data_IF_210462053177
#
_entry.id   IF_210462053177
#
_cell.length_a   1.000
_cell.length_b   1.000
_cell.length_c   1.000
_cell.angle_alpha   90.00
_cell.angle_beta   90.00
_cell.angle_gamma   90.00
#
_symmetry.space_group_name_H-M   'P 1'
#
loop_
_entity.id
_entity.type
_entity.pdbx_description
1 polymer ?
#
# COMPACT_ATOMS: atom_id res chain seq x y z
N UNK A 1 27.55 -10.30 -2.97
CA UNK A 1 27.25 -9.84 -4.43
C UNK A 1 25.85 -9.83 -4.14
N UNK A 2 24.54 -8.24 -4.95
CA UNK A 2 23.38 -8.12 -4.93
C UNK A 2 22.53 -8.69 -6.07
N UNK A 3 21.23 -9.70 -6.06
CA UNK A 3 20.82 -10.29 -7.13
C UNK A 3 19.42 -9.72 -6.85
N UNK A 4 18.85 -9.03 -7.93
CA UNK A 4 17.83 -8.68 -8.32
C UNK A 4 16.82 -8.99 -9.33
N UNK A 5 15.47 -9.76 -9.14
CA UNK A 5 14.59 -10.04 -9.74
C UNK A 5 13.43 -9.34 -9.88
N UNK A 6 12.70 -9.16 -10.44
CA UNK A 6 11.36 -8.90 -11.08
C UNK A 6 10.69 -9.24 -11.98
N UNK A 7 9.52 -9.11 -12.34
CA UNK A 7 8.59 -9.01 -13.44
C UNK A 7 8.37 -10.22 -14.02
N UNK A 8 8.29 -11.48 -13.08
CA UNK A 8 8.03 -12.70 -13.33
C UNK A 8 6.46 -13.50 -12.60
N UNK A 9 5.52 -12.08 -12.28
CA UNK A 9 4.44 -12.67 -11.94
C UNK A 9 3.45 -12.47 -13.24
N UNK A 10 2.74 -13.76 -13.07
CA UNK A 10 1.55 -13.70 -13.92
C UNK A 10 0.23 -13.77 -13.42
N UNK A 11 -1.09 -13.56 -13.92
CA UNK A 11 -2.22 -13.88 -13.81
C UNK A 11 -2.78 -15.66 -14.03
N UNK A 12 -1.96 -16.26 -14.57
CA UNK A 12 -2.16 -17.41 -14.60
C UNK A 12 -1.44 -18.54 -13.71
N UNK A 13 -0.88 -17.40 -12.60
CA UNK A 13 -0.54 -18.23 -11.45
C UNK A 13 1.50 -18.50 -10.84
N UNK A 14 2.18 -17.81 -12.05
CA UNK A 14 3.66 -17.24 -11.49
C UNK A 14 3.71 -16.04 -10.64
N UNK A 15 5.28 -16.24 -9.92
CA UNK A 15 4.69 -15.29 -8.54
C UNK A 15 6.51 -14.93 -8.35
N UNK A 16 7.08 -13.85 -8.78
CA UNK A 16 8.26 -13.11 -8.43
C UNK A 16 8.89 -13.97 -6.66
N UNK A 17 8.08 -13.73 -6.38
CA UNK A 17 8.00 -14.15 -4.45
C UNK A 17 8.58 -15.40 -4.58
N UNK A 18 8.11 -16.44 -5.08
CA UNK A 18 8.32 -17.98 -5.18
C UNK A 18 9.56 -17.85 -6.04
N UNK A 19 9.74 -17.63 -7.42
CA UNK A 19 10.86 -17.59 -8.05
C UNK A 19 12.10 -17.09 -7.07
N UNK A 20 11.79 -16.14 -6.30
CA UNK A 20 12.90 -16.18 -5.13
C UNK A 20 13.43 -17.01 -4.41
N UNK A 21 12.40 -17.93 -3.88
CA UNK A 21 12.81 -19.13 -3.03
C UNK A 21 13.30 -19.75 -3.54
N UNK A 22 13.02 -20.40 -5.19
CA UNK A 22 13.53 -20.79 -5.68
C UNK A 22 15.25 -21.06 -6.27
N UNK A 23 15.49 -19.00 -6.56
CA UNK A 23 16.67 -18.82 -6.22
C UNK A 23 17.84 -18.89 -5.14
N UNK A 24 17.11 -18.87 -3.94
CA UNK A 24 17.77 -18.97 -2.76
C UNK A 24 18.19 -20.40 -2.52
N UNK A 25 17.22 -21.19 -2.68
CA UNK A 25 17.32 -22.28 -2.80
C UNK A 25 18.62 -23.25 -3.24
N UNK A 26 18.76 -22.60 -4.65
CA UNK A 26 19.62 -23.16 -5.19
C UNK A 26 20.90 -22.30 -5.12
N UNK A 27 21.25 -21.17 -4.83
CA UNK A 27 22.41 -20.63 -4.69
C UNK A 27 22.72 -20.91 -3.29
N UNK A 28 22.02 -21.44 -1.55
CA UNK A 28 22.29 -21.82 -0.61
C UNK A 28 23.14 -23.43 -1.17
N UNK A 29 22.14 -24.00 -1.28
CA UNK A 29 22.12 -25.56 -1.27
C UNK A 29 23.22 -26.01 -2.29
N UNK A 30 23.13 -25.65 -3.81
CA UNK A 30 23.75 -26.08 -4.69
C UNK A 30 25.22 -25.22 -5.07
N UNK A 31 25.33 -24.11 -4.87
CA UNK A 31 26.22 -23.25 -5.07
C UNK A 31 26.98 -22.98 -3.72
N UNK A 32 26.45 -23.15 -2.50
CA UNK A 32 26.81 -23.41 -0.64
C UNK A 32 27.22 -21.50 -0.52
N UNK A 33 26.44 -20.23 -1.29
CA UNK A 33 26.69 -19.49 -0.60
C UNK A 33 25.76 -19.04 0.28
N UNK A 34 25.57 -17.58 1.03
CA UNK A 34 24.73 -18.07 2.35
C UNK A 34 24.45 -16.18 2.32
N UNK A 35 23.06 -16.61 2.57
CA UNK A 35 22.22 -15.07 2.45
C UNK A 35 23.17 -14.13 3.85
N UNK A 36 23.14 -12.91 3.99
CA UNK A 36 24.36 -11.84 4.64
C UNK A 36 23.29 -11.02 4.61
N UNK A 37 22.02 -10.61 4.32
CA UNK A 37 21.20 -10.08 4.61
C UNK A 37 19.78 -10.65 4.81
N UNK A 38 18.44 -10.13 4.77
CA UNK A 38 17.25 -10.22 4.69
C UNK A 38 16.96 -10.01 3.08
N UNK A 39 16.52 -11.34 2.82
CA UNK A 39 15.90 -10.96 1.12
C UNK A 39 14.84 -9.86 1.60
N UNK A 40 14.61 -9.07 0.66
CA UNK A 40 13.99 -7.97 -0.08
C UNK A 40 12.90 -7.96 -0.72
N UNK A 41 11.59 -7.73 -0.23
CA UNK A 41 10.33 -7.29 -1.21
C UNK A 41 10.01 -5.66 -1.29
N UNK A 42 10.87 -5.34 -2.19
CA UNK A 42 10.54 -4.01 -2.00
C UNK A 42 9.36 -3.46 -3.68
N UNK A 43 8.34 -3.31 -2.69
CA UNK A 43 7.51 -2.56 -3.16
C UNK A 43 8.01 -0.80 -3.78
N UNK A 44 7.35 -0.68 -5.35
CA UNK A 44 7.40 0.45 -6.71
C UNK A 44 6.45 0.83 -6.55
N UNK A 45 6.31 1.97 -7.30
CA UNK A 45 5.31 3.04 -7.72
C UNK A 45 3.91 2.05 -7.81
N UNK A 46 3.08 1.90 -6.85
CA UNK A 46 1.76 1.21 -7.16
C UNK A 46 0.61 2.26 -7.82
N UNK A 47 1.02 3.22 -8.80
CA UNK A 47 0.27 3.71 -9.70
C UNK A 47 0.78 3.27 -11.31
N UNK A 48 1.69 2.94 -11.17
CA UNK A 48 2.29 1.97 -12.74
C UNK A 48 1.22 1.41 -13.73
N UNK A 49 0.90 1.58 -14.63
CA UNK A 49 -0.69 1.06 -15.39
C UNK A 49 -0.04 -0.17 -16.19
N UNK A 50 0.99 -0.41 -16.00
CA UNK A 50 0.99 -1.97 -16.70
C UNK A 50 1.40 -3.29 -15.72
N UNK A 51 1.41 -2.78 -14.15
CA UNK A 51 2.01 -3.62 -13.51
C UNK A 51 0.81 -4.79 -13.90
N UNK A 52 1.35 -6.67 -13.19
CA UNK A 52 0.37 -7.65 -13.17
C UNK A 52 -0.30 -7.84 -12.16
N UNK A 53 0.20 -7.67 -10.50
CA UNK A 53 -0.14 -7.48 -9.67
C UNK A 53 0.50 -6.08 -8.66
N UNK A 54 0.73 -6.80 -7.30
CA UNK A 54 1.55 -5.64 -7.07
C UNK A 54 3.00 -5.78 -7.21
N UNK A 55 2.88 -4.05 -7.78
CA UNK A 55 4.46 -3.73 -8.03
C UNK A 55 5.51 -4.05 -7.21
N UNK A 56 6.48 -4.94 -7.32
CA UNK A 56 7.22 -5.41 -6.18
C UNK A 56 8.84 -6.38 -6.69
N UNK A 57 9.45 -5.55 -6.55
CA UNK A 57 11.34 -6.28 -7.23
C UNK A 57 11.84 -6.96 -5.37
N UNK A 58 12.31 -8.26 -6.05
CA UNK A 58 12.89 -9.10 -5.07
C UNK A 58 14.45 -8.50 -4.77
N UNK A 59 14.98 -8.66 -3.69
CA UNK A 59 16.62 -8.37 -3.43
C UNK A 59 17.18 -9.19 -2.50
N UNK A 60 18.36 -10.00 -3.13
CA UNK A 60 18.75 -11.19 -2.39
C UNK A 60 20.51 -10.46 -1.84
N UNK A 61 21.24 -11.07 -0.93
CA UNK A 61 22.64 -10.04 -0.94
C UNK A 61 23.10 -11.70 -0.52
N UNK A 62 23.98 -12.32 -1.27
CA UNK A 62 24.72 -13.50 -0.92
C UNK A 62 26.36 -12.73 -0.71
N UNK A 63 26.74 -14.03 0.07
CA UNK A 63 28.32 -14.02 -0.04
C UNK A 63 28.71 -15.44 1.32
N UNK A 64 29.85 -15.24 2.01
CA UNK A 64 29.96 -16.16 2.74
C UNK A 64 29.34 -15.67 4.34
N UNK A 65 29.11 -16.25 4.94
CA UNK A 65 28.23 -16.14 6.25
C UNK A 65 29.40 -16.13 7.12
N UNK A 66 29.44 -15.52 8.42
CA UNK A 66 30.27 -15.35 9.64
C UNK A 66 29.44 -15.28 10.84
N UNK A 67 29.59 -15.55 12.06
CA UNK A 67 29.06 -15.66 13.37
C UNK A 67 28.22 -16.39 13.25
N UNK A 68 26.57 -15.30 14.07
CA UNK A 68 25.74 -15.90 14.17
C UNK A 68 24.65 -15.77 13.20
N UNK A 69 23.65 -16.71 13.26
CA UNK A 69 23.00 -16.91 12.06
C UNK A 69 21.25 -16.81 12.77
N UNK A 70 20.05 -16.37 12.20
CA UNK A 70 19.31 -16.40 12.44
C UNK A 70 18.40 -17.19 11.44
N UNK A 71 17.78 -18.42 12.01
CA UNK A 71 16.43 -18.53 10.98
C UNK A 71 15.40 -18.21 10.90
N UNK A 72 15.12 -18.18 9.05
CA UNK A 72 14.42 -17.13 8.32
C UNK A 72 13.46 -17.46 7.73
N UNK A 73 13.55 -18.90 7.55
CA UNK A 73 12.49 -19.39 6.85
C UNK A 73 13.16 -21.27 6.42
N UNK A 74 11.95 -22.27 5.71
CA UNK A 74 11.83 -23.22 5.24
C UNK A 74 11.64 -23.41 4.06
N UNK A 75 12.83 -24.18 2.78
CA UNK A 75 12.25 -24.47 1.62
C UNK A 75 12.89 -25.88 1.48
N UNK A 76 11.90 -26.64 0.74
CA UNK A 76 11.59 -27.74 0.67
C UNK A 76 12.57 -28.91 1.70
N UNK A 77 12.31 -28.37 3.25
CA UNK A 77 12.53 -29.07 4.74
C UNK A 77 14.02 -28.75 4.87
N UNK A 78 15.06 -27.86 4.19
CA UNK A 78 16.21 -27.19 4.22
C UNK A 78 15.27 -25.82 5.04
N UNK A 79 16.20 -25.69 6.45
CA UNK A 79 16.89 -24.40 6.93
C UNK A 79 17.14 -23.23 6.41
N UNK A 80 16.51 -22.25 5.93
CA UNK A 80 17.21 -21.15 5.17
C UNK A 80 17.46 -19.98 6.80
N UNK A 81 18.75 -19.64 6.63
CA UNK A 81 19.55 -18.33 7.70
C UNK A 81 19.86 -17.39 7.15
N UNK A 82 19.85 -16.66 7.96
CA UNK A 82 20.78 -15.13 7.57
C UNK A 82 21.78 -14.88 8.34
N UNK A 83 22.97 -14.55 7.71
CA UNK A 83 23.92 -13.91 8.95
C UNK A 83 24.37 -12.64 9.40
N UNK A 84 24.29 -12.49 10.60
CA UNK A 84 24.93 -11.13 11.34
C UNK A 84 26.38 -10.45 10.43
N UNK A 85 27.08 -11.20 10.09
CA UNK A 85 28.59 -10.66 9.34
C UNK A 85 28.66 -11.42 8.02
N UNK A 86 29.79 -11.00 7.28
CA UNK A 86 30.25 -11.81 5.81
C UNK A 86 31.95 -11.72 5.97
N UNK A 87 31.96 -12.68 5.33
CA UNK A 87 33.81 -12.92 5.02
C UNK A 87 34.10 -11.55 4.02
N UNK A 88 35.41 -11.15 3.73
CA UNK A 88 35.87 -10.79 2.61
C UNK A 88 35.98 -11.70 1.56
N UNK A 89 34.81 -11.90 0.88
CA UNK A 89 34.97 -12.41 -0.23
C UNK A 89 33.95 -12.30 -1.08
N UNK A 90 33.31 -12.03 -2.64
CA UNK A 90 32.77 -12.25 -3.15
C UNK A 90 32.80 -13.47 -4.32
N UNK A 91 31.50 -13.79 -4.48
CA UNK A 91 31.18 -14.78 -5.51
C UNK A 91 31.30 -14.32 -6.74
N UNK A 92 31.29 -15.15 -8.13
CA UNK A 92 31.23 -14.93 -9.27
C UNK A 92 29.96 -14.57 -9.54
N UNK A 93 29.84 -13.35 -10.15
CA UNK A 93 28.24 -12.44 -10.50
C UNK A 93 28.45 -13.61 -12.05
N UNK A 94 28.95 -13.69 -12.37
CA UNK A 94 29.04 -14.69 -13.70
C UNK A 94 27.87 -16.36 -13.82
N UNK A 95 28.81 -16.70 -12.59
CA UNK A 95 28.58 -18.14 -12.15
C UNK A 95 26.92 -18.29 -11.48
N UNK A 96 26.71 -17.29 -10.31
CA UNK A 96 25.40 -17.03 -9.81
C UNK A 96 24.81 -16.83 -11.45
N UNK A 97 24.71 -16.06 -12.07
CA UNK A 97 23.85 -15.44 -13.59
C UNK A 97 23.32 -17.03 -14.05
N UNK A 98 24.42 -18.01 -14.55
CA UNK A 98 24.37 -19.37 -14.99
C UNK A 98 23.10 -20.04 -13.95
N UNK A 99 23.60 -20.34 -13.03
CA UNK A 99 22.48 -21.24 -11.87
C UNK A 99 21.02 -20.39 -11.87
N UNK A 100 20.63 -18.93 -12.16
CA UNK A 100 19.26 -18.39 -12.32
C UNK A 100 18.74 -18.34 -13.59
N UNK A 101 18.81 -17.95 -14.85
CA UNK A 101 18.92 -18.26 -16.15
C UNK A 101 17.73 -19.38 -16.27
N UNK A 102 18.32 -20.49 -15.79
CA UNK A 102 17.12 -21.67 -16.13
C UNK A 102 16.20 -21.52 -15.20
N UNK A 103 15.94 -21.08 -13.83
CA UNK A 103 14.78 -20.63 -13.25
C UNK A 103 14.03 -19.72 -13.35
N UNK A 104 14.29 -18.69 -14.31
CA UNK A 104 13.77 -17.50 -15.00
C UNK A 104 12.76 -17.61 -15.80
N UNK A 105 13.65 -18.63 -16.81
CA UNK A 105 13.19 -19.31 -17.81
C UNK A 105 12.15 -20.34 -17.73
N UNK A 106 11.89 -21.21 -16.87
CA UNK A 106 11.08 -22.19 -16.23
C UNK A 106 10.01 -21.48 -15.46
N UNK A 107 10.17 -20.18 -14.94
CA UNK A 107 9.17 -19.48 -13.84
C UNK A 107 8.88 -18.39 -14.75
N UNK A 108 8.96 -17.96 -15.92
CA UNK A 108 8.14 -17.04 -16.57
C UNK A 108 7.12 -16.98 -17.02
N UNK A 109 5.89 -16.22 -17.59
CA UNK A 109 4.86 -16.40 -18.23
C UNK A 109 5.08 -15.26 -19.80
N UNK A 110 5.51 -15.87 -20.55
CA UNK A 110 6.19 -15.41 -22.07
C UNK A 110 4.82 -14.73 -22.72
N UNK A 111 3.73 -14.18 -21.92
CA UNK A 111 2.40 -13.19 -22.62
C UNK A 111 2.37 -12.53 -21.53
N UNK A 112 2.60 -12.35 -19.80
CA UNK A 112 2.13 -11.94 -18.96
C UNK A 112 3.64 -10.71 -18.62
N UNK A 113 4.83 -11.34 -18.73
CA UNK A 113 6.08 -10.85 -17.81
C UNK A 113 7.32 -10.64 -18.99
N UNK A 114 7.59 -9.70 -17.97
CA UNK A 114 8.45 -9.32 -18.87
C UNK A 114 9.93 -9.44 -18.16
N UNK A 115 10.58 -10.78 -17.74
CA UNK A 115 11.66 -10.57 -16.54
C UNK A 115 12.99 -9.75 -16.48
N UNK A 116 13.49 -8.99 -15.65
CA UNK A 116 14.57 -8.71 -15.11
C UNK A 116 15.59 -9.47 -14.07
N UNK A 117 17.22 -9.67 -14.49
CA UNK A 117 17.70 -9.97 -13.75
C UNK A 117 18.82 -8.89 -13.49
N UNK A 118 19.42 -8.91 -12.42
CA UNK A 118 20.82 -7.59 -11.88
C UNK A 118 21.61 -8.34 -10.77
N UNK A 119 22.28 -8.37 -11.27
CA UNK A 119 23.67 -8.68 -10.30
C UNK A 119 24.44 -8.37 -10.62
N UNK A 120 25.44 -7.55 -9.17
CA UNK A 120 26.17 -6.13 -8.84
C UNK A 120 26.61 -6.63 -7.65
N UNK A 121 27.85 -6.29 -7.09
CA UNK A 121 28.53 -6.09 -5.82
C UNK A 121 28.39 -5.03 -5.70
N UNK A 122 28.08 -3.91 -6.11
CA UNK A 122 27.48 -2.47 -5.30
C UNK A 122 26.27 -2.40 -5.43
N UNK A 123 25.32 -1.60 -4.40
CA UNK A 123 24.46 -0.63 -5.17
C UNK A 123 23.86 0.41 -5.64
N UNK A 124 22.96 0.46 -6.95
CA UNK A 124 22.45 1.81 -7.11
C UNK A 124 22.33 2.66 -6.29
N UNK A 125 22.62 4.30 -6.79
CA UNK A 125 22.31 5.53 -5.80
C UNK A 125 20.40 5.04 -5.36
N UNK A 126 20.72 5.49 -4.24
CA UNK A 126 19.69 5.90 -3.33
C UNK A 126 18.48 6.52 -4.44
N UNK A 127 18.44 7.08 -4.83
CA UNK A 127 17.66 7.96 -5.62
C UNK A 127 17.10 7.38 -6.69
N UNK A 128 17.60 6.05 -7.16
CA UNK A 128 16.71 5.40 -7.90
C UNK A 128 15.63 4.29 -7.31
N UNK A 129 15.67 4.34 -6.24
CA UNK A 129 14.99 3.64 -5.31
C UNK A 129 13.68 5.18 -5.05
N UNK A 130 13.58 6.21 -4.64
CA UNK A 130 13.11 7.26 -4.72
C UNK A 130 12.10 7.63 -6.09
N UNK A 131 12.91 7.15 -7.44
CA UNK A 131 11.99 7.37 -8.20
C UNK A 131 11.44 6.17 -8.52
N UNK A 132 11.89 5.30 -8.11
CA UNK A 132 11.06 3.72 -8.58
C UNK A 132 9.76 3.94 -7.83
N UNK A 133 9.87 4.65 -6.64
CA UNK A 133 8.56 4.30 -5.59
C UNK A 133 8.08 5.43 -5.97
N UNK A 134 7.92 6.47 -6.43
CA UNK A 134 6.68 7.31 -6.59
C UNK A 134 6.69 7.99 -7.84
N UNK A 135 7.69 7.56 -8.71
CA UNK A 135 7.44 7.84 -10.60
C UNK A 135 7.83 6.72 -11.89
N UNK A 136 7.13 6.75 -12.79
CA UNK A 136 7.45 6.20 -13.63
C UNK A 136 9.06 6.52 -14.64
N UNK A 137 9.99 5.65 -14.66
CA UNK A 137 11.20 5.21 -14.60
C UNK A 137 11.42 5.28 -16.00
N UNK A 138 12.50 5.34 -16.66
CA UNK A 138 12.52 5.43 -18.23
C UNK A 138 13.86 4.22 -18.27
N UNK A 139 13.61 3.37 -19.19
CA UNK A 139 14.71 2.03 -19.28
C UNK A 139 16.05 2.08 -19.71
N UNK A 140 16.15 3.85 -20.29
CA UNK A 140 17.38 3.63 -20.80
C UNK A 140 18.53 4.48 -19.50
N UNK A 141 17.66 5.04 -18.78
CA UNK A 141 18.25 5.73 -17.17
C UNK A 141 18.93 4.46 -16.43
N UNK A 142 18.31 3.38 -16.22
CA UNK A 142 18.29 2.37 -15.87
C UNK A 142 19.27 1.48 -16.73
N UNK A 143 19.54 1.58 -18.13
CA UNK A 143 21.10 0.18 -18.46
C UNK A 143 22.08 1.14 -18.24
N UNK A 144 21.97 2.50 -18.18
CA UNK A 144 23.30 3.50 -17.84
C UNK A 144 23.57 2.96 -16.62
N UNK A 145 22.89 3.04 -15.85
CA UNK A 145 23.45 2.34 -14.30
C UNK A 145 24.07 1.27 -14.03
N UNK A 146 23.34 0.27 -15.21
CA UNK A 146 23.40 -1.07 -15.32
C UNK A 146 25.27 -1.08 -15.39
N UNK A 147 25.51 -0.45 -16.66
CA UNK A 147 26.44 -0.05 -17.00
C UNK A 147 27.78 0.49 -16.28
N UNK A 148 27.24 1.41 -15.35
CA UNK A 148 28.35 1.81 -14.52
C UNK A 148 28.84 1.43 -13.31
N UNK A 149 27.59 0.86 -13.02
CA UNK A 149 27.59 -0.85 -11.89
C UNK A 149 29.12 -1.87 -12.21
N UNK A 150 28.85 -1.84 -13.69
CA UNK A 150 29.29 -2.74 -14.61
C UNK A 150 28.81 -4.53 -13.95
N UNK A 151 27.92 -4.46 -13.90
CA UNK A 151 26.52 -5.27 -13.26
C UNK A 151 26.39 -6.37 -14.37
N UNK A 152 26.07 -7.28 -14.33
CA UNK A 152 25.54 -8.57 -14.87
C UNK A 152 24.07 -8.34 -15.11
N UNK A 153 23.52 -8.50 -16.35
CA UNK A 153 22.13 -8.38 -16.66
C UNK A 153 21.92 -9.56 -17.27
N UNK A 154 20.37 -10.26 -17.43
CA UNK A 154 19.73 -10.60 -17.95
C UNK A 154 18.14 -10.00 -18.16
N UNK A 155 17.30 -10.37 -19.26
CA UNK A 155 16.22 -10.06 -19.34
C UNK A 155 15.54 -10.83 -20.63
N UNK A 156 13.93 -11.05 -20.39
CA UNK A 156 13.23 -11.67 -21.75
C UNK A 156 11.98 -10.67 -21.92
N UNK A 157 11.30 -10.60 -23.06
CA UNK A 157 10.55 -9.70 -23.27
C UNK A 157 11.09 -8.24 -23.39
N UNK A 158 10.43 -7.40 -23.32
CA UNK A 158 10.91 -5.60 -23.21
C UNK A 158 11.56 -5.38 -22.39
N UNK A 159 12.41 -6.31 -21.28
CA UNK A 159 13.14 -5.88 -20.15
C UNK A 159 12.78 -4.75 -18.87
N UNK A 160 11.15 -4.79 -18.90
CA UNK A 160 10.93 -3.95 -17.84
C UNK A 160 11.11 -4.40 -16.27
N UNK A 161 11.76 -5.96 -16.16
CA UNK A 161 12.09 -6.26 -14.98
C UNK A 161 13.46 -5.28 -14.48
N UNK A 162 14.21 -4.89 -15.59
CA UNK A 162 15.55 -4.28 -14.79
C UNK A 162 15.02 -3.07 -14.39
N UNK A 163 14.09 -2.08 -14.80
CA UNK A 163 13.48 -1.40 -13.65
C UNK A 163 13.06 -1.53 -12.48
N UNK A 164 12.48 -2.63 -12.23
CA UNK A 164 12.14 -2.96 -10.65
C UNK A 164 13.57 -3.82 -10.21
N UNK A 165 14.52 -4.37 -10.85
CA UNK A 165 16.02 -4.51 -10.60
C UNK A 165 16.75 -3.45 -9.60
N UNK A 166 16.50 -2.64 -10.50
CA UNK A 166 17.90 -1.40 -10.62
C UNK A 166 17.31 -0.42 -8.83
N UNK A 167 16.01 -0.07 -9.16
CA UNK A 167 15.16 0.59 -8.12
C UNK A 167 15.19 -0.38 -7.13
N UNK A 168 15.21 -1.49 -6.67
CA UNK A 168 14.96 -2.65 -5.82
C UNK A 168 16.06 -2.71 -4.89
N UNK A 169 16.79 -2.83 -5.25
CA UNK A 169 18.30 -2.77 -5.23
C UNK A 169 19.17 -1.96 -4.64
N UNK A 170 18.38 -0.70 -5.17
CA UNK A 170 18.57 0.92 -4.55
C UNK A 170 18.11 1.13 -3.00
N UNK A 171 17.05 0.53 -2.87
CA UNK A 171 16.72 0.22 -1.65
C UNK A 171 17.27 0.45 0.04
N UNK A 172 17.51 1.28 0.56
CA UNK A 172 18.39 0.92 2.06
C UNK A 172 17.13 1.37 3.05
N UNK A 173 16.99 0.65 3.81
CA UNK A 173 15.76 0.21 4.87
C UNK A 173 15.55 1.55 5.95
N UNK A 174 15.44 2.85 6.39
CA UNK A 174 14.50 3.38 7.05
C UNK A 174 14.14 2.92 7.88
N UNK A 175 12.40 3.13 7.46
CA UNK A 175 11.74 2.74 7.81
C UNK A 175 11.08 1.40 7.24
N UNK A 176 11.12 -0.12 7.54
CA UNK A 176 10.41 -1.22 6.92
C UNK A 176 9.59 -1.96 7.79
N UNK A 177 9.00 -3.06 7.28
CA UNK A 177 8.68 -4.53 8.21
C UNK A 177 9.38 -5.36 7.47
N UNK A 178 8.56 -6.68 7.87
CA UNK A 178 8.56 -7.88 7.70
C UNK A 178 7.24 -8.09 6.96
N UNK A 179 7.55 -9.58 5.89
CA UNK A 179 6.78 -10.25 5.36
C UNK A 179 6.96 -11.35 5.78
N UNK A 180 6.38 -12.40 6.54
CA UNK A 180 6.23 -14.16 6.13
C UNK A 180 5.29 -14.44 5.23
N UNK A 181 6.03 -14.66 4.49
CA UNK A 181 5.08 -15.86 2.66
C UNK A 181 5.35 -17.43 3.63
N UNK A 182 4.14 -18.01 3.14
CA UNK A 182 4.22 -19.36 2.90
C UNK A 182 3.63 -19.65 1.30
N UNK A 183 3.90 -20.78 0.91
CA UNK A 183 3.61 -21.34 -0.54
C UNK A 183 3.26 -22.60 -0.36
N UNK A 184 2.27 -22.83 -0.78
CA UNK A 184 1.47 -23.96 -0.95
C UNK A 184 2.59 -25.26 -2.38
N UNK A 185 2.54 -26.34 -2.35
CA UNK A 185 3.01 -27.22 -2.81
C UNK A 185 2.32 -27.02 -4.34
N UNK A 186 2.86 -27.46 -5.71
CA UNK A 186 2.87 -27.13 -7.09
C UNK A 186 1.03 -27.87 -7.23
N UNK A 187 1.40 -28.82 -6.74
CA UNK A 187 -0.12 -30.00 -7.00
C UNK A 187 -1.63 -28.99 -6.61
N UNK A 188 -1.68 -28.14 -5.78
CA UNK A 188 -2.25 -27.15 -4.72
C UNK A 188 -2.35 -25.56 -5.12
N UNK A 189 -1.95 -25.50 -6.79
CA UNK A 189 -1.68 -23.91 -7.13
C UNK A 189 -2.97 -24.26 -7.85
N UNK A 190 -3.71 -23.33 -7.99
CA UNK A 190 -5.28 -22.56 -8.90
C UNK A 190 -6.35 -23.08 -7.70
N UNK A 191 -6.17 -24.25 -6.83
CA UNK A 191 -7.26 -24.71 -5.79
C UNK A 191 -7.42 -23.88 -5.00
N UNK A 192 -8.94 -23.94 -4.44
CA UNK A 192 -9.08 -23.08 -3.32
C UNK A 192 -8.34 -23.86 -2.27
N UNK A 193 -8.12 -22.10 -1.24
CA UNK A 193 -6.80 -22.52 0.17
C UNK A 193 -7.60 -22.89 1.47
N UNK A 194 -7.25 -23.91 2.03
CA UNK A 194 -8.06 -24.32 3.14
C UNK A 194 -7.03 -23.90 4.43
N UNK A 195 -7.79 -23.11 5.60
CA UNK A 195 -7.32 -22.34 6.62
C UNK A 195 -8.49 -22.38 7.60
N UNK A 196 -8.12 -22.36 8.75
CA UNK A 196 -8.59 -22.27 9.95
C UNK A 196 -9.00 -20.75 10.31
N UNK A 197 -10.44 -20.41 10.36
CA UNK A 197 -10.44 -18.94 10.69
C UNK A 197 -9.59 -18.51 11.62
N UNK A 198 -10.48 -19.57 12.81
CA UNK A 198 -10.19 -19.14 14.71
C UNK A 198 -8.94 -18.83 14.86
N UNK A 199 -8.04 -19.69 13.93
CA UNK A 199 -6.67 -20.00 14.34
C UNK A 199 -5.79 -18.39 13.88
N UNK A 200 -6.06 -17.81 12.59
CA UNK A 200 -5.77 -16.61 12.14
C UNK A 200 -6.44 -15.71 13.33
N UNK A 201 -7.61 -15.56 13.69
CA UNK A 201 -7.94 -14.40 14.29
C UNK A 201 -7.19 -14.17 15.90
N UNK A 202 -6.84 -15.59 16.22
CA UNK A 202 -5.49 -15.97 17.27
C UNK A 202 -4.56 -14.99 17.07
N UNK A 203 -4.13 -15.59 16.19
CA UNK A 203 -3.23 -14.64 16.02
C UNK A 203 -2.97 -13.41 15.92
N UNK A 204 -3.87 -12.93 14.59
CA UNK A 204 -4.10 -11.41 14.85
C UNK A 204 -4.15 -10.50 16.26
N UNK A 205 -4.62 -11.21 17.20
CA UNK A 205 -4.84 -10.97 18.60
C UNK A 205 -3.44 -11.62 19.59
N UNK A 206 -2.70 -11.97 19.32
CA UNK A 206 -1.50 -12.31 20.14
C UNK A 206 -0.61 -11.71 19.63
N UNK A 207 -0.69 -11.36 18.56
CA UNK A 207 0.55 -11.19 17.79
C UNK A 207 0.62 -9.41 17.00
N UNK A 208 0.60 -8.72 18.52
CA UNK A 208 0.55 -6.98 18.22
C UNK A 208 0.68 -6.24 17.02
N UNK A 209 2.33 -6.72 17.24
CA UNK A 209 2.95 -6.23 16.50
C UNK A 209 2.22 -5.93 14.38
N UNK A 210 2.03 -7.14 14.18
CA UNK A 210 1.59 -7.21 13.17
C UNK A 210 0.08 -6.30 12.27
N UNK A 211 0.07 -6.77 11.70
CA UNK A 211 -1.07 -5.31 10.62
C UNK A 211 -1.74 -6.15 9.34
N UNK A 212 -2.90 -5.44 9.22
CA UNK A 212 -3.81 -5.61 7.72
C UNK A 212 -3.70 -7.55 7.73
N UNK A 213 -4.06 -8.08 8.67
CA UNK A 213 -4.29 -9.32 8.35
C UNK A 213 -6.13 -9.76 8.77
N UNK A 214 -6.64 -8.72 9.42
CA UNK A 214 -8.43 -8.91 9.34
C UNK A 214 -8.69 -7.71 8.94
N UNK A 215 -10.17 -7.73 8.40
CA UNK A 215 -10.83 -6.16 7.92
C UNK A 215 -11.61 -6.69 9.64
N UNK A 216 -11.47 -5.48 10.22
CA UNK A 216 -12.13 -5.16 11.73
C UNK A 216 -13.75 -4.81 11.77
N UNK A 217 -14.41 -4.37 10.20
CA UNK A 217 -16.23 -4.40 10.22
C UNK A 217 -16.69 -5.96 9.47
N UNK A 218 -16.10 -6.53 8.62
CA UNK A 218 -16.93 -7.38 7.89
C UNK A 218 -16.10 -8.94 8.42
N UNK A 219 -14.62 -9.06 9.50
CA UNK A 219 -14.14 -9.62 10.15
C UNK A 219 -13.45 -10.61 9.12
N UNK A 220 -13.60 -10.06 7.69
CA UNK A 220 -12.54 -10.90 6.68
C UNK A 220 -11.46 -11.07 6.64
N UNK A 221 -10.75 -12.58 6.28
CA UNK A 221 -9.90 -12.90 6.57
C UNK A 221 -8.60 -12.21 5.10
N UNK A 222 -7.35 -10.99 5.50
CA UNK A 222 -6.77 -10.47 4.28
C UNK A 222 -5.77 -11.00 3.85
N UNK A 223 -5.08 -12.14 4.72
CA UNK A 223 -3.68 -12.70 4.28
C UNK A 223 -3.69 -13.28 3.01
N UNK A 224 -4.73 -14.21 2.73
CA UNK A 224 -4.87 -14.79 1.93
C UNK A 224 -5.07 -14.66 0.46
N UNK A 225 -4.06 -14.25 -0.47
CA UNK A 225 -4.62 -14.13 -2.17
C UNK A 225 -5.77 -13.99 -2.53
N UNK A 226 -6.49 -13.45 -3.20
CA UNK A 226 -7.46 -14.15 -4.06
C UNK A 226 -6.92 -14.56 -5.47
N UNK A 227 -5.68 -14.70 -5.98
CA UNK A 227 -5.17 -15.40 -6.99
C UNK A 227 -5.00 -16.19 -7.18
N UNK A 228 -4.58 -17.21 -8.24
CA UNK A 228 -4.61 -18.53 -8.02
C UNK A 228 -2.90 -18.77 -8.56
N UNK A 229 -2.08 -17.86 -7.62
CA UNK A 229 -0.60 -17.87 -7.17
C UNK A 229 -0.12 -18.93 -6.57
N UNK A 230 1.15 -19.27 -6.32
CA UNK A 230 1.79 -20.09 -5.33
C UNK A 230 1.43 -20.01 -3.80
N UNK A 231 1.50 -18.83 -3.70
CA UNK A 231 1.34 -18.25 -2.26
C UNK A 231 0.02 -18.37 -1.37
N UNK A 232 0.89 -18.94 -0.20
CA UNK A 232 -0.68 -19.50 0.51
C UNK A 232 -1.01 -18.43 1.60
N UNK A 233 -0.21 -17.95 2.45
CA UNK A 233 -0.91 -16.32 3.12
C UNK A 233 0.64 -15.53 3.33
N UNK A 234 0.53 -14.45 3.25
CA UNK A 234 1.17 -13.30 3.96
C UNK A 234 1.08 -12.69 4.93
N UNK A 235 1.92 -12.63 6.29
CA UNK A 235 1.67 -12.47 7.43
C UNK A 235 2.49 -11.15 7.69
N UNK A 236 2.05 -10.04 7.99
CA UNK A 236 3.20 -8.46 7.89
C UNK A 236 3.17 -8.03 9.33
N UNK A 237 3.97 -7.55 9.74
CA UNK A 237 4.50 -7.23 11.00
C UNK A 237 5.72 -6.37 11.34
N UNK A 238 5.98 -5.95 12.10
CA UNK A 238 7.16 -5.05 12.51
C UNK A 238 8.38 -5.84 12.87
N UNK A 239 8.27 -7.38 13.73
CA UNK A 239 9.42 -7.98 14.24
C UNK A 239 9.27 -9.29 13.90
N UNK A 240 10.57 -9.76 13.06
CA UNK A 240 10.26 -11.02 12.35
C UNK A 240 10.14 -12.32 13.51
N UNK A 241 10.37 -12.36 14.96
CA UNK A 241 10.35 -13.36 15.11
C UNK A 241 8.73 -13.73 15.87
N UNK A 242 7.95 -12.20 16.22
CA UNK A 242 6.59 -12.45 15.90
C UNK A 242 5.64 -12.94 15.03
N UNK A 243 6.61 -12.82 13.71
CA UNK A 243 5.78 -13.01 12.57
C UNK A 243 6.09 -15.01 12.89
N UNK A 244 7.45 -15.26 13.14
CA UNK A 244 7.38 -16.70 13.33
C UNK A 244 6.46 -17.37 14.28
N UNK A 245 5.98 -16.88 15.64
CA UNK A 245 5.24 -16.82 16.61
C UNK A 245 4.17 -16.97 16.00
N UNK A 246 3.30 -16.14 15.07
CA UNK A 246 1.81 -15.84 14.18
C UNK A 246 1.80 -16.97 13.41
N UNK A 247 2.86 -17.53 12.79
CA UNK A 247 3.23 -18.84 11.56
C UNK A 247 2.85 -19.89 12.30
N UNK A 248 2.94 -20.09 13.82
CA UNK A 248 3.16 -21.45 14.24
C UNK A 248 1.33 -21.63 14.46
N UNK A 249 0.83 -20.79 15.16
CA UNK A 249 -0.59 -20.37 15.76
C UNK A 249 -1.46 -20.39 14.29
N UNK A 250 -1.47 -20.06 13.45
CA UNK A 250 -1.97 -20.25 12.09
C UNK A 250 -1.88 -21.61 11.52
N UNK A 251 -3.58 -22.12 11.51
CA UNK A 251 -3.38 -23.54 10.61
C UNK A 251 -3.90 -23.29 9.24
N UNK A 252 -3.44 -23.85 8.56
CA UNK A 252 -3.90 -24.09 7.28
C UNK A 252 -3.12 -25.61 6.64
N UNK A 253 -3.81 -25.85 5.53
CA UNK A 253 -3.37 -26.89 4.48
C UNK A 253 -1.55 -26.68 4.50
N UNK A 254 -1.05 -27.93 3.79
CA UNK A 254 -0.10 -28.11 3.38
C UNK A 254 0.94 -27.31 3.26
N UNK A 255 2.11 -26.61 3.48
CA UNK A 255 2.88 -25.98 3.36
C UNK A 255 4.55 -26.27 2.85
N UNK A 256 4.66 -26.01 1.46
CA UNK A 256 5.74 -26.63 1.20
C UNK A 256 6.91 -25.65 1.25
N UNK A 257 7.41 -24.71 1.72
CA UNK A 257 8.47 -23.65 2.12
C UNK A 257 7.25 -22.72 2.50
N UNK A 258 8.20 -21.58 3.57
CA UNK A 258 7.92 -20.32 4.20
C UNK A 258 9.33 -19.74 4.13
N UNK A 259 9.48 -18.23 4.18
CA UNK A 259 10.45 -17.13 4.73
C UNK A 259 10.26 -15.90 4.31
N UNK A 260 11.13 -15.38 5.22
CA UNK A 260 10.40 -13.63 5.77
C UNK A 260 11.26 -13.28 5.16
N UNK A 261 10.91 -11.97 4.42
CA UNK A 261 11.08 -10.87 3.55
C UNK A 261 11.00 -9.48 4.51
N UNK A 262 12.22 -9.09 4.11
CA UNK A 262 12.30 -7.61 4.79
C UNK A 262 11.58 -6.58 3.62
N UNK A 263 10.88 -5.47 4.26
CA UNK A 263 9.80 -4.75 2.89
C UNK A 263 10.03 -3.75 3.57
N UNK A 264 9.08 -1.91 2.48
CA UNK A 264 8.83 -1.20 2.43
C UNK A 264 7.11 -1.44 2.83
N UNK A 265 7.10 -2.48 2.65
CA UNK A 265 5.18 -2.21 2.95
C UNK A 265 4.53 -1.40 4.40
N UNK A 266 3.99 -0.75 3.62
CA UNK A 266 3.29 -0.19 4.93
C UNK A 266 4.10 1.24 5.58
N UNK A 267 4.81 2.06 4.58
CA UNK A 267 6.03 2.81 5.07
C UNK A 267 5.50 4.47 4.39
N UNK A 268 4.14 4.04 3.58
CA UNK A 268 4.12 5.95 2.35
C UNK A 268 5.30 6.22 1.75
N UNK A 269 6.44 5.37 1.75
CA UNK A 269 7.70 5.66 0.63
C UNK A 269 7.14 5.99 -0.77
N UNK A 270 5.83 5.93 -1.24
CA UNK A 270 5.46 6.00 -2.38
C UNK A 270 4.40 7.91 -2.95
N UNK A 271 4.80 8.37 -1.20
CA UNK A 271 4.09 9.49 -1.09
C UNK A 271 4.69 10.44 -1.32
N UNK A 272 5.00 11.84 -2.38
CA UNK A 272 5.45 12.62 -2.41
C UNK A 272 4.54 14.12 -1.55
N UNK A 273 5.58 14.50 -0.37
CA UNK A 273 5.20 15.43 0.10
C UNK A 273 5.46 16.69 0.37
N UNK A 274 6.34 17.09 -0.96
CA UNK A 274 7.17 18.47 -0.99
C UNK A 274 7.35 18.26 -2.62
N UNK A 275 6.63 18.91 -3.23
CA UNK A 275 6.46 18.68 -5.13
C UNK A 275 6.06 20.23 -5.23
N UNK A 276 6.71 21.25 -6.36
CA UNK A 276 5.89 22.32 -6.81
C UNK A 276 4.95 21.54 -8.08
N UNK A 277 4.18 22.66 -8.47
CA UNK A 277 3.33 22.27 -9.47
C UNK A 277 3.60 21.58 -10.66
N UNK A 278 5.08 21.58 -11.44
CA UNK A 278 5.55 21.14 -12.64
C UNK A 278 5.73 19.87 -12.06
N UNK A 279 5.67 19.47 -10.65
CA UNK A 279 6.20 18.22 -10.50
C UNK A 279 4.68 17.29 -10.24
N UNK A 280 3.33 17.99 -9.95
CA UNK A 280 2.14 17.22 -10.42
C UNK A 280 1.83 16.93 -11.05
N UNK A 281 2.26 15.49 -11.18
CA UNK A 281 2.42 14.57 -12.80
C UNK A 281 1.79 13.57 -12.30
N UNK A 282 0.71 12.63 -13.40
CA UNK A 282 -0.15 11.66 -13.23
C UNK A 282 0.82 10.65 -12.83
N UNK A 283 0.33 9.61 -12.47
CA UNK A 283 1.09 7.89 -11.99
C UNK A 283 1.90 8.18 -10.53
N UNK A 284 1.51 9.66 -9.97
CA UNK A 284 2.40 9.45 -9.02
C UNK A 284 1.50 9.45 -7.44
N UNK A 285 1.69 9.36 -6.24
CA UNK A 285 0.69 9.67 -5.30
C UNK A 285 1.30 10.70 -4.67
N UNK A 286 0.46 11.89 -3.86
CA UNK A 286 0.88 12.94 -3.02
C UNK A 286 0.12 12.95 -1.58
N UNK A 287 0.74 13.50 -1.12
CA UNK A 287 -0.14 14.42 0.26
C UNK A 287 -0.67 16.13 -0.15
N UNK A 288 -1.75 15.93 -0.46
CA UNK A 288 -2.17 17.54 -0.78
C UNK A 288 -3.04 18.12 0.78
N UNK A 289 -3.01 19.13 0.85
CA UNK A 289 -3.74 19.98 2.02
C UNK A 289 -4.59 20.89 1.00
N UNK A 290 -5.94 20.74 1.72
CA UNK A 290 -7.08 21.56 0.72
C UNK A 290 -8.26 22.13 1.84
N UNK A 291 -9.11 23.03 1.48
CA UNK A 291 -10.44 23.24 1.76
C UNK A 291 -11.43 22.44 0.78
N UNK A 292 -12.03 22.04 1.67
CA UNK A 292 -13.35 21.14 0.83
C UNK A 292 -14.33 22.15 0.10
N UNK A 293 -14.76 22.40 -0.73
CA UNK A 293 -15.55 22.79 -1.89
C UNK A 293 -16.96 21.70 -1.85
N UNK A 294 -16.78 20.59 -2.34
CA UNK A 294 -18.68 19.84 -1.92
C UNK A 294 -18.02 18.55 -1.80
N UNK A 295 -18.53 17.89 -1.24
CA UNK A 295 -18.59 16.18 -1.27
C UNK A 295 -20.06 15.55 -2.23
N UNK A 296 -19.86 14.75 -2.89
CA UNK A 296 -21.19 14.28 -3.60
C UNK A 296 -20.65 12.71 -3.75
N UNK A 297 -21.77 12.43 -3.62
CA UNK A 297 -21.87 10.65 -4.02
C UNK A 297 -22.48 10.23 -5.09
N UNK A 298 -22.03 9.54 -5.89
CA UNK A 298 -22.59 9.16 -6.93
C UNK A 298 -23.95 8.00 -7.14
N UNK A 299 -24.68 7.93 -8.27
CA UNK A 299 -24.97 6.49 -9.07
C UNK A 299 -23.95 5.79 -9.15
N UNK A 300 -23.74 4.31 -8.77
CA UNK A 300 -22.72 2.89 -8.28
C UNK A 300 -22.34 3.28 -6.93
N UNK A 301 -22.53 4.71 -6.17
CA UNK A 301 -21.76 4.58 -4.79
C UNK A 301 -20.41 5.08 -4.89
N UNK A 302 -19.34 5.62 -5.62
CA UNK A 302 -18.33 6.33 -5.56
C UNK A 302 -18.61 7.61 -4.86
N UNK A 303 -17.80 7.97 -4.21
CA UNK A 303 -17.73 9.43 -3.60
C UNK A 303 -16.29 10.43 -4.08
N UNK A 304 -16.81 11.66 -4.85
CA UNK A 304 -16.11 12.41 -5.32
C UNK A 304 -15.97 13.31 -4.14
N UNK A 305 -14.65 14.10 -4.00
CA UNK A 305 -14.48 15.35 -3.05
C UNK A 305 -13.96 16.37 -3.85
N UNK A 306 -14.75 17.55 -3.60
CA UNK A 306 -13.67 18.66 -4.73
C UNK A 306 -13.30 19.30 -3.37
N UNK A 307 -11.37 19.71 -3.40
CA UNK A 307 -11.09 20.35 -2.65
C UNK A 307 -10.20 21.60 -3.45
N UNK A 308 -9.96 22.91 -2.63
CA UNK A 308 -9.16 24.08 -2.60
C UNK A 308 -7.74 23.76 -2.97
N UNK A 309 -6.91 23.60 -3.15
CA UNK A 309 -5.02 23.31 -3.12
C UNK A 309 -4.92 25.06 -3.18
N UNK A 310 -3.71 24.88 -3.14
CA UNK A 310 -2.60 26.04 -3.75
C UNK A 310 -2.58 25.96 -4.96
N UNK A 311 -2.53 24.78 -5.64
CA UNK A 311 -2.51 24.59 -7.26
C UNK A 311 -4.07 24.97 -8.11
N UNK A 312 -5.36 25.13 -7.13
CA UNK A 312 -6.59 25.72 -7.63
C UNK A 312 -7.72 24.04 -7.14
N UNK A 313 -8.33 24.47 -8.25
CA UNK A 313 -9.69 22.92 -7.59
C UNK A 313 -8.71 21.43 -8.14
N UNK A 314 -8.82 20.33 -7.07
CA UNK A 314 -9.05 19.37 -7.52
C UNK A 314 -9.61 18.28 -6.74
N UNK A 315 -10.36 17.39 -7.81
CA UNK A 315 -11.16 16.53 -7.52
C UNK A 315 -10.28 15.23 -7.00
N UNK A 316 -10.93 14.73 -6.37
CA UNK A 316 -10.56 13.21 -5.53
C UNK A 316 -11.77 12.56 -5.30
N UNK A 317 -11.10 11.13 -5.41
CA UNK A 317 -12.00 10.19 -5.67
C UNK A 317 -11.86 9.04 -4.57
N UNK A 318 -13.38 8.42 -3.89
CA UNK A 318 -12.92 7.23 -2.84
C UNK A 318 -13.79 6.50 -4.13
N UNK A 319 -13.43 5.38 -4.36
CA UNK A 319 -14.25 4.54 -5.58
C UNK A 319 -14.94 3.24 -4.19
N UNK A 320 -15.89 2.80 -4.81
CA UNK A 320 -16.86 1.37 -4.03
C UNK A 320 -15.92 0.53 -3.59
N UNK A 321 -15.18 0.10 -4.33
CA UNK A 321 -14.02 -0.85 -3.33
C UNK A 321 -13.21 -0.97 -2.17
N UNK A 322 -13.52 0.65 -1.90
CA UNK A 322 -12.81 1.20 -0.86
C UNK A 322 -14.00 1.12 0.54
N UNK A 323 -15.30 0.28 0.63
CA UNK A 323 -16.01 -0.05 1.04
C UNK A 323 -16.73 1.59 2.54
N UNK A 324 -16.90 1.44 3.52
CA UNK A 324 -17.32 2.26 4.51
C UNK A 324 -16.95 3.52 4.72
N UNK A 325 -15.35 3.77 4.36
CA UNK A 325 -14.64 4.72 3.96
C UNK A 325 -14.96 6.18 3.42
N UNK A 326 -16.21 5.46 2.29
CA UNK A 326 -16.74 6.57 1.60
C UNK A 326 -17.58 7.42 2.25
N UNK A 327 -18.20 6.94 3.27
CA UNK A 327 -19.10 7.38 4.21
C UNK A 327 -18.15 8.86 4.74
N UNK A 328 -16.92 8.92 5.18
CA UNK A 328 -15.64 9.64 5.88
C UNK A 328 -15.91 11.18 4.67
N UNK A 329 -15.75 10.81 3.23
CA UNK A 329 -15.77 11.32 2.43
C UNK A 329 -17.40 12.15 2.08
N UNK A 330 -18.37 11.48 2.50
CA UNK A 330 -19.52 12.20 2.19
C UNK A 330 -20.13 12.70 3.39
N UNK A 331 -19.48 12.48 4.51
CA UNK A 331 -19.71 13.95 5.54
C UNK A 331 -18.49 15.13 5.91
N UNK A 332 -18.09 15.13 4.74
CA UNK A 332 -17.43 16.32 4.46
C UNK A 332 -18.43 17.31 4.25
N UNK A 333 -18.21 18.46 4.29
CA UNK A 333 -18.47 19.70 4.08
C UNK A 333 -17.76 21.01 3.68
N UNK A 334 -18.37 21.96 2.85
CA UNK A 334 -17.86 23.02 2.74
C UNK A 334 -17.22 23.65 3.68
N UNK A 335 -15.48 23.89 3.41
CA UNK A 335 -15.08 24.87 4.25
C UNK A 335 -14.18 23.88 5.48
N UNK A 336 -14.32 22.36 4.85
CA UNK A 336 -13.70 21.82 6.10
C UNK A 336 -12.19 21.65 5.58
N UNK A 337 -11.19 21.45 6.34
CA UNK A 337 -9.64 21.51 5.93
C UNK A 337 -9.41 20.04 6.15
N UNK A 338 -8.90 19.49 4.90
CA UNK A 338 -8.06 18.30 4.93
C UNK A 338 -6.68 17.72 4.60
N UNK A 339 -6.00 17.04 4.79
CA UNK A 339 -4.89 16.26 4.05
C UNK A 339 -5.27 15.38 3.39
N UNK A 340 -5.14 14.76 2.06
CA UNK A 340 -5.72 14.15 1.22
C UNK A 340 -4.07 13.23 0.64
N UNK A 341 -4.13 12.00 0.72
CA UNK A 341 -3.01 11.02 0.35
C UNK A 341 -4.13 10.22 -0.86
N UNK A 342 -3.39 10.35 -1.68
CA UNK A 342 -3.53 9.40 -3.15
C UNK A 342 -2.78 9.49 -4.31
N UNK A 343 -3.38 8.62 -5.29
CA UNK A 343 -3.03 8.51 -6.60
C UNK A 343 -3.09 9.77 -7.46
N UNK A 344 -2.77 10.84 -7.90
CA UNK A 344 -3.15 11.56 -9.03
C UNK A 344 -3.36 10.73 -10.53
N UNK A 345 -4.53 10.81 -11.26
CA UNK A 345 -5.05 10.10 -12.35
C UNK A 345 -4.59 10.97 -13.25
N UNK A 346 -4.08 10.66 -14.85
CA UNK A 346 -4.51 11.64 -15.93
C UNK A 346 -5.74 11.85 -16.51
N UNK A 347 -6.74 10.81 -17.15
CA UNK A 347 -7.66 11.07 -17.63
C UNK A 347 -8.79 10.12 -17.02
N UNK A 348 -10.21 10.58 -16.47
CA UNK A 348 -10.30 11.94 -15.78
C UNK A 348 -8.89 12.31 -14.66
N UNK A 349 -8.56 13.76 -14.23
CA UNK A 349 -7.63 14.17 -13.45
C UNK A 349 -8.01 14.16 -12.27
N UNK A 350 -7.97 13.39 -11.51
CA UNK A 350 -8.63 13.02 -10.36
C UNK A 350 -7.72 12.46 -9.22
N UNK A 351 -7.42 12.21 -8.10
CA UNK A 351 -6.92 11.85 -7.38
C UNK A 351 -7.29 10.89 -6.07
N UNK A 352 -6.93 9.90 -6.52
CA UNK A 352 -7.85 8.31 -5.82
C UNK A 352 -6.91 8.67 -4.36
N UNK A 353 -8.19 9.00 -3.67
CA UNK A 353 -8.46 8.63 -1.90
C UNK A 353 -7.18 7.34 -1.38
N UNK A 354 -6.36 7.47 -1.00
CA UNK A 354 -5.85 6.21 -0.01
C UNK A 354 -5.87 6.43 1.37
N UNK A 355 -6.00 7.62 1.63
CA UNK A 355 -5.88 7.99 3.29
C UNK A 355 -5.93 9.53 3.42
N UNK A 356 -7.05 10.16 4.53
CA UNK A 356 -7.74 11.26 4.31
C UNK A 356 -7.37 11.70 5.85
N UNK A 357 -6.53 12.74 5.86
CA UNK A 357 -6.79 13.61 7.28
C UNK A 357 -7.64 14.99 7.65
N UNK A 358 -8.50 14.60 8.26
CA UNK A 358 -9.38 15.92 8.33
C UNK A 358 -8.72 16.21 9.69
N UNK A 359 -8.19 18.28 9.25
CA UNK A 359 -7.41 18.73 10.02
C UNK A 359 -8.74 19.65 10.86
N UNK A 360 -9.67 20.18 10.45
CA UNK A 360 -10.89 21.39 10.55
C UNK A 360 -12.12 20.66 10.43
N UNK A 361 -13.34 20.69 10.91
CA UNK A 361 -14.38 20.49 10.63
C UNK A 361 -14.98 22.02 10.70
N UNK A 362 -15.78 22.45 10.06
CA UNK A 362 -16.50 23.79 10.08
C UNK A 362 -18.04 23.34 10.74
N UNK A 363 -18.50 24.04 11.37
CA UNK A 363 -19.87 24.14 11.99
C UNK A 363 -20.45 24.62 11.35
N UNK A 364 -21.88 23.74 11.06
CA UNK A 364 -23.17 23.61 10.27
C UNK A 364 -24.16 23.74 11.14
N UNK A 365 -24.88 25.02 10.54
CA UNK A 365 -26.05 25.28 11.43
C UNK A 365 -27.58 25.28 10.58
N UNK A 366 -28.66 24.68 10.61
CA UNK A 366 -29.63 24.87 10.51
C UNK A 366 -30.72 25.05 10.64
N UNK A 367 -31.62 25.78 9.88
CA UNK A 367 -33.12 26.71 10.47
C UNK A 367 -33.62 25.82 11.20
N UNK A 368 -34.48 26.30 11.85
CA UNK A 368 -35.13 25.19 13.02
C UNK A 368 -36.51 26.30 12.88
N UNK A 369 -36.82 27.51 12.85
CA UNK A 369 -37.72 28.42 12.67
C UNK A 369 -37.27 29.64 12.41
N UNK A 370 -38.50 30.07 11.98
CA UNK A 370 -38.70 31.90 11.24
C UNK A 370 -38.59 32.59 13.04
N UNK A 371 -37.98 33.69 12.93
CA UNK A 371 -37.44 34.01 14.55
C UNK A 371 -39.00 34.74 15.10
N UNK A 372 -39.27 34.84 16.27
CA UNK A 372 -40.46 35.44 17.21
C UNK A 372 -40.52 37.15 16.88
N UNK A 373 -40.99 37.49 16.75
CA UNK A 373 -41.35 39.23 16.39
C UNK A 373 -40.89 39.68 18.14
N UNK A 374 -40.00 40.74 18.43
CA UNK A 374 -39.18 40.70 19.53
C UNK A 374 -41.10 41.91 20.07
N UNK A 375 -41.51 42.35 19.26
CA UNK A 375 -42.66 43.42 20.02
C UNK A 375 -43.87 43.30 20.20
N UNK A 376 -44.05 41.45 19.62
CA UNK A 376 -45.61 40.89 20.11
C UNK A 376 -45.40 39.56 20.24
N UNK A 377 -44.10 38.45 19.91
CA UNK A 377 -43.83 37.50 20.60
C UNK A 377 -44.50 36.17 18.96
N UNK A 378 -45.51 36.81 18.09
CA UNK A 378 -45.73 36.25 17.39
C UNK A 378 -44.37 35.73 16.32
N UNK A 379 -44.73 34.35 15.80
CA UNK A 379 -43.59 33.99 14.76
C UNK A 379 -43.62 35.13 13.41
N UNK A 380 -42.60 35.31 12.69
CA UNK A 380 -43.03 36.26 11.98
C UNK A 380 -42.27 35.28 10.44
N UNK A 381 -42.86 35.96 9.10
CA UNK A 381 -42.81 35.65 7.89
C UNK A 381 -41.67 35.65 7.57
N UNK A 382 -41.05 34.92 6.76
CA UNK A 382 -39.64 35.70 5.18
C UNK A 382 -40.36 35.99 4.19
N UNK A 383 -39.64 37.10 4.07
CA UNK A 383 -40.52 38.22 3.27
C UNK A 383 -39.35 37.85 1.61
N UNK A 384 -38.62 36.88 1.59
CA UNK A 384 -38.01 36.47 0.39
C UNK A 384 -36.80 35.87 0.88
N UNK A 385 -35.64 35.16 -0.31
CA UNK A 385 -34.54 34.90 0.39
C UNK A 385 -33.47 35.54 0.28
N UNK A 386 -32.76 35.82 1.56
CA UNK A 386 -32.29 36.34 1.63
C UNK A 386 -32.55 38.37 2.35
N UNK A 387 -34.28 37.82 2.25
CA UNK A 387 -34.30 39.26 2.77
C UNK A 387 -34.86 39.69 4.39
N UNK A 388 -34.80 38.42 4.87
CA UNK A 388 -35.25 38.74 6.68
C UNK A 388 -36.41 38.05 6.89
N UNK A 389 -37.04 38.62 7.79
CA UNK A 389 -38.61 38.34 8.20
C UNK A 389 -39.15 39.81 8.69
N UNK A 390 -40.76 39.71 8.44
CA UNK A 390 -41.58 40.47 9.03
C UNK A 390 -42.71 40.10 9.68
N UNK A 391 -42.83 40.87 10.57
CA UNK A 391 -44.42 40.35 11.80
C UNK A 391 -45.33 40.84 10.65
N UNK A 392 -46.36 39.54 10.85
CA UNK A 392 -48.01 40.18 9.50
C UNK A 392 -48.58 41.05 10.70
N UNK A 393 -48.22 40.77 12.12
CA UNK A 393 -49.04 41.83 12.59
C UNK A 393 -48.73 43.51 13.26
N UNK A 394 -47.41 43.51 13.94
CA UNK A 394 -46.58 45.01 13.57
C UNK A 394 -45.67 45.50 12.78
N UNK A 395 -45.55 44.69 11.67
CA UNK A 395 -44.75 45.12 10.77
C UNK A 395 -43.26 45.25 11.31
N UNK A 396 -42.94 44.64 12.38
CA UNK A 396 -41.29 44.78 12.22
C UNK A 396 -40.56 43.77 11.89
N UNK A 397 -39.65 43.99 11.47
CA UNK A 397 -38.54 43.51 11.18
C UNK A 397 -37.21 42.85 11.28
N UNK A 398 -36.76 41.19 11.12
CA UNK A 398 -35.85 41.09 11.72
C UNK A 398 -34.81 40.03 10.63
N UNK A 399 -33.50 40.23 10.50
CA UNK A 399 -32.52 39.67 10.02
C UNK A 399 -32.27 37.76 9.83
N UNK A 400 -32.47 37.77 10.82
CA UNK A 400 -32.04 36.25 12.11
C UNK A 400 -33.00 35.71 11.97
N UNK A 401 -33.06 34.13 11.41
CA UNK A 401 -33.69 33.10 12.47
C UNK A 401 -33.20 32.61 13.47
N UNK A 402 -33.98 31.54 14.09
CA UNK A 402 -33.35 30.42 14.87
C UNK A 402 -32.34 29.28 14.61
N UNK A 403 -31.54 29.27 14.59
CA UNK A 403 -30.25 28.44 14.26
C UNK A 403 -30.40 27.49 14.91
N UNK A 404 -30.03 25.84 14.72
CA UNK A 404 -29.14 24.73 15.39
C UNK A 404 -28.11 24.45 14.96
N UNK A 405 -27.37 24.13 15.52
CA UNK A 405 -26.43 23.43 14.96
C UNK A 405 -26.67 22.10 14.52
N UNK A 406 -25.92 21.35 13.58
CA UNK A 406 -25.90 20.23 13.15
C UNK A 406 -25.12 19.09 14.05
N UNK A 407 -25.47 18.07 14.48
CA UNK A 407 -24.34 17.16 14.82
C UNK A 407 -23.41 16.59 13.33
N UNK A 408 -22.23 16.50 13.24
CA UNK A 408 -21.68 16.00 12.25
C UNK A 408 -21.34 14.53 13.17
N UNK A 409 -21.13 13.64 12.26
CA UNK A 409 -20.28 12.55 12.21
C UNK A 409 -19.18 12.46 11.58
N UNK A 410 -18.25 13.20 11.19
CA UNK A 410 -17.41 13.09 11.09
C UNK A 410 -16.16 14.58 11.93
N UNK A 411 -15.22 13.95 12.48
CA UNK A 411 -14.64 14.98 13.42
C UNK A 411 -12.98 14.56 13.30
N UNK A 412 -12.49 15.95 13.15
CA UNK A 412 -10.90 15.65 12.82
C UNK A 412 -10.12 14.77 13.80
N UNK A 413 -9.12 13.84 12.45
CA UNK A 413 -8.26 12.76 12.47
C UNK A 413 -8.08 12.29 11.59
N UNK A 414 -7.17 11.06 11.18
CA UNK A 414 -6.87 10.16 10.40
C UNK A 414 -8.12 8.51 10.23
N UNK A 415 -8.57 8.75 8.66
CA UNK A 415 -8.82 7.85 8.46
C UNK A 415 -8.71 7.42 7.06
N UNK A 416 -8.82 6.11 6.97
CA UNK A 416 -8.25 4.84 6.42
C UNK A 416 -9.42 3.68 5.45
N UNK A 417 -9.22 3.42 4.20
CA UNK A 417 -10.05 2.29 4.24
C UNK A 417 -9.54 1.06 4.64
N UNK A 418 -10.60 -0.04 4.59
CA UNK A 418 -10.66 -1.33 4.99
C UNK A 418 -8.98 -1.88 4.38
N UNK A 419 -8.62 -2.58 4.95
CA UNK A 419 -7.47 -3.65 4.39
C UNK A 419 -7.06 -4.13 2.99
N UNK A 420 -8.83 -4.76 2.82
CA UNK A 420 -8.64 -5.11 1.18
C UNK A 420 -8.55 -3.92 0.66
N UNK A 421 -8.79 -2.76 0.85
CA UNK A 421 -8.85 -1.66 -0.23
C UNK A 421 -7.56 -0.90 -0.18
N UNK A 422 -6.44 -1.41 0.81
CA UNK A 422 -5.54 -0.47 1.15
C UNK A 422 -4.54 -0.85 0.15
N UNK A 423 -3.58 -0.04 -0.83
CA UNK A 423 -2.10 -0.46 -1.10
C UNK A 423 -1.28 -1.36 -0.13
N UNK A 424 -0.30 -1.69 -0.88
CA UNK A 424 0.89 -2.27 0.08
C UNK A 424 1.72 -1.48 0.64
N UNK A 425 2.37 -0.65 -0.17
CA UNK A 425 2.61 0.43 0.73
C UNK A 425 2.40 1.40 1.52
N UNK A 426 0.91 1.80 1.45
CA UNK A 426 0.00 2.42 2.55
C UNK A 426 0.60 2.08 3.68
N UNK A 427 1.41 3.38 4.31
CA UNK A 427 1.29 3.24 6.38
C UNK A 427 -0.01 2.82 7.42
N UNK A 428 -0.30 1.53 7.71
CA UNK A 428 -1.62 1.61 8.58
C UNK A 428 -1.90 2.21 9.82
N UNK A 429 -3.08 2.75 10.18
CA UNK A 429 -3.34 3.88 11.37
C UNK A 429 -2.52 3.11 12.35
N UNK A 430 -2.65 1.67 12.37
CA UNK A 430 -1.99 0.76 13.67
C UNK A 430 -0.48 1.15 13.56
N UNK A 431 0.18 1.57 12.86
CA UNK A 431 1.73 1.42 12.65
C UNK A 431 2.10 2.79 12.85
N UNK A 432 1.11 3.86 12.66
CA UNK A 432 1.03 5.30 13.37
C UNK A 432 1.41 5.26 14.60
N UNK A 433 0.57 4.19 15.29
CA UNK A 433 0.06 4.53 16.60
C UNK A 433 -1.03 5.31 16.27
N UNK A 434 -2.05 5.20 15.92
CA UNK A 434 -3.53 6.69 15.34
C UNK A 434 -4.62 5.26 15.68
N UNK A 435 -5.29 5.95 16.23
CA UNK A 435 -6.69 5.35 16.56
C UNK A 435 -7.79 5.95 15.60
N UNK A 436 -8.53 5.57 14.48
CA UNK A 436 -9.23 6.49 13.95
C UNK A 436 -10.67 6.45 14.72
N UNK A 437 -11.03 7.97 14.70
CA UNK A 437 -11.77 8.78 15.97
C UNK A 437 -13.04 8.38 15.79
N UNK A 438 -13.77 7.96 14.33
CA UNK A 438 -14.98 7.20 14.42
C UNK A 438 -15.25 5.77 13.86
N UNK A 439 -15.42 4.95 14.56
CA UNK A 439 -15.32 3.83 13.58
C UNK A 439 -17.19 3.93 12.81
N UNK A 440 -17.27 2.80 12.01
CA UNK A 440 -18.35 2.99 11.06
C UNK A 440 -19.88 2.34 11.44
N UNK A 441 -19.87 1.95 12.89
CA UNK A 441 -21.02 1.10 13.49
C UNK A 441 -22.04 2.36 13.81
N UNK A 442 -22.76 1.47 12.53
CA UNK A 442 -24.66 2.02 11.89
C UNK A 442 -24.88 3.12 10.78
N UNK A 443 -24.31 3.52 10.47
CA UNK A 443 -24.52 4.28 9.08
C UNK A 443 -25.52 3.72 7.90
N UNK A 444 -25.99 1.96 8.49
CA UNK A 444 -27.31 2.04 7.50
C UNK A 444 -28.61 2.33 7.97
N UNK A 445 -28.78 3.26 8.60
CA UNK A 445 -30.60 3.73 8.31
C UNK A 445 -31.13 4.75 7.61
#
# INVERSE_FOLDING_TARGET
MFVAVDDTDSMRGNCTTYLATEIIYELVENLGLDLIEYPKLVRLNPAVPWKTRGNGSLVMAFGRGKGNKTKIGEINGSSVFVFENKEDWEPSSKEIKEHIIPLIEKFHDPVDSDPGLVISSERPSYSFYVNGVTRIVKRDTIIKEIQRLNAEKFELGCGRGLIGCVCGMAWIPEDYTFELLTYRPQKRWGTERIFEVSSVKKADELITTSFNNIENRSEKIAIFPGTPCPVLYGFRGNVPDDLIRGHEIIKTEEQSRWIIFQSNQGTDDHIITDFTESEFIPNSSYLIKGTVVRSERVKGGHTFLTINTIFGPLECAAYEPSGDFRYVIDWLSEGDVVEVMGELRDSPRTLNIEKIHVLETKDEFRKISNPKCPSCGRSMVSIGKNKGYRCKQCGTKAQDCIMKKNIRWIVPGWYEPPVSARRHLSKPLKRMNIVQPVEFVNCRN
#
